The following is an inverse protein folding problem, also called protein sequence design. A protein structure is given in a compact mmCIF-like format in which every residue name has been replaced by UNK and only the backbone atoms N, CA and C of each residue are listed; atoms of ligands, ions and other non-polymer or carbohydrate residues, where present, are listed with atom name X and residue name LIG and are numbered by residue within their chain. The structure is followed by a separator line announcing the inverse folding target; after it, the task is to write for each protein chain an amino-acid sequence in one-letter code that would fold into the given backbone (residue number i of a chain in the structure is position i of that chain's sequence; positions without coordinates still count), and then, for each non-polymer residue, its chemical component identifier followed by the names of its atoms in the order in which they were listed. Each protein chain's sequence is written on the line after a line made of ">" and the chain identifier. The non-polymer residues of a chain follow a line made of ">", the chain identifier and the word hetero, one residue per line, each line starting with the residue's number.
data_IF_274208505000
#
_entry.id   IF_274208505000
#
_cell.length_a   1.000
_cell.length_b   1.000
_cell.length_c   1.000
_cell.angle_alpha   90.00
_cell.angle_beta   90.00
_cell.angle_gamma   90.00
#
_symmetry.space_group_name_H-M   'P 1'
#
loop_
_entity.id
_entity.type
_entity.pdbx_description
1 polymer ?
#
# COMPACT_ATOMS: atom_id res chain seq x y z
N UNK A 1 5.37 -29.36 -1.42
CA UNK A 1 5.50 -29.05 0.36
C UNK A 1 5.78 -27.53 0.74
N UNK A 2 4.97 -27.47 0.74
CA UNK A 2 4.28 -25.97 1.50
C UNK A 2 4.54 -25.73 2.85
N UNK A 3 5.86 -24.99 3.07
CA UNK A 3 6.21 -24.86 4.56
C UNK A 3 5.27 -23.22 5.18
N UNK A 4 4.01 -23.13 5.57
CA UNK A 4 3.16 -21.83 5.72
C UNK A 4 3.84 -21.72 6.69
N UNK A 5 4.88 -21.01 6.65
CA UNK A 5 4.98 -19.72 7.86
C UNK A 5 3.89 -19.30 8.53
N UNK A 6 3.89 -19.91 9.90
CA UNK A 6 3.47 -19.48 10.97
C UNK A 6 3.85 -18.12 11.80
N UNK A 7 3.45 -16.83 11.72
CA UNK A 7 3.01 -15.45 12.50
C UNK A 7 2.63 -15.73 13.27
N UNK A 8 3.70 -16.03 14.57
CA UNK A 8 3.24 -16.57 16.11
C UNK A 8 3.53 -15.14 16.68
N UNK A 9 2.25 -14.80 17.51
CA UNK A 9 1.66 -13.38 18.01
C UNK A 9 2.96 -12.95 18.84
N UNK A 10 4.22 -13.59 19.05
CA UNK A 10 5.47 -13.20 19.90
C UNK A 10 6.33 -12.22 19.31
N UNK A 11 6.22 -12.36 17.98
CA UNK A 11 6.78 -11.43 17.08
C UNK A 11 6.48 -10.22 17.11
N UNK A 12 4.99 -9.93 17.04
CA UNK A 12 4.45 -8.74 17.27
C UNK A 12 4.55 -8.09 18.56
N UNK A 13 5.02 -8.55 19.69
CA UNK A 13 4.89 -8.25 21.16
C UNK A 13 6.58 -8.09 20.78
N UNK A 14 7.15 -8.29 20.52
CA UNK A 14 8.18 -8.32 20.95
C UNK A 14 9.13 -6.20 20.23
N UNK A 15 8.31 -6.57 19.15
CA UNK A 15 8.63 -5.45 17.93
C UNK A 15 7.94 -3.87 19.20
N UNK A 16 7.26 -4.23 20.08
CA UNK A 16 6.65 -2.98 20.73
C UNK A 16 7.72 -2.61 21.51
N UNK A 17 8.98 -3.23 22.04
CA UNK A 17 9.77 -2.98 23.09
C UNK A 17 11.55 -2.31 22.48
N UNK A 18 11.09 -2.60 21.59
CA UNK A 18 12.61 -1.57 21.10
C UNK A 18 12.31 -0.51 19.97
N UNK A 19 12.74 0.22 19.73
CA UNK A 19 12.56 1.55 19.17
C UNK A 19 11.96 2.51 19.58
N UNK A 20 11.95 3.32 20.50
CA UNK A 20 11.76 5.05 20.72
C UNK A 20 12.98 5.36 19.70
N UNK A 21 13.19 5.31 18.11
CA UNK A 21 14.34 5.93 17.67
C UNK A 21 13.65 7.76 18.48
N UNK A 22 14.78 7.95 19.22
CA UNK A 22 13.93 9.40 20.18
C UNK A 22 14.32 10.65 18.10
N UNK A 23 14.15 10.93 17.68
CA UNK A 23 14.16 11.60 16.82
C UNK A 23 13.88 11.92 15.18
N UNK A 24 12.83 10.80 15.44
CA UNK A 24 12.31 10.55 13.82
C UNK A 24 10.93 10.84 13.43
N UNK A 25 10.69 11.80 12.52
CA UNK A 25 8.98 12.19 13.04
C UNK A 25 8.07 11.05 12.68
N UNK A 26 6.90 11.39 13.23
CA UNK A 26 5.78 10.43 13.76
C UNK A 26 4.93 9.56 12.34
N UNK A 27 5.50 10.22 11.18
CA UNK A 27 4.87 9.48 9.86
C UNK A 27 5.93 7.90 9.31
N UNK A 28 6.67 7.93 10.36
CA UNK A 28 7.72 6.55 9.62
C UNK A 28 7.42 5.53 11.12
N UNK A 29 5.88 4.88 11.03
CA UNK A 29 6.19 3.97 12.05
C UNK A 29 7.14 2.89 11.46
N UNK A 30 7.50 1.68 12.63
CA UNK A 30 8.38 0.73 12.19
C UNK A 30 7.97 0.04 10.72
N UNK A 31 6.68 -0.37 10.46
CA UNK A 31 5.98 -1.28 9.33
C UNK A 31 5.83 -0.93 8.32
N UNK A 32 5.84 0.71 8.64
CA UNK A 32 6.08 1.70 7.06
C UNK A 32 7.82 1.63 6.92
N UNK A 33 8.65 1.55 7.71
CA UNK A 33 10.05 1.51 7.21
C UNK A 33 10.50 -0.03 7.08
N UNK A 34 9.52 -0.88 7.16
CA UNK A 34 10.19 -2.22 7.00
C UNK A 34 9.74 -2.36 5.89
N UNK A 35 8.58 -1.67 5.13
CA UNK A 35 8.39 -2.21 3.91
C UNK A 35 8.55 -1.24 2.74
N UNK A 36 9.25 -0.11 3.43
CA UNK A 36 9.95 0.75 2.53
C UNK A 36 11.52 0.16 2.57
N UNK A 37 11.82 -0.69 3.08
CA UNK A 37 13.48 -1.01 2.94
C UNK A 37 13.20 -2.43 2.17
N UNK A 38 12.03 -2.93 2.77
CA UNK A 38 11.95 -4.53 2.09
C UNK A 38 10.32 -4.48 1.03
N UNK A 39 10.32 -3.66 0.10
CA UNK A 39 9.28 -3.85 -0.44
C UNK A 39 8.88 -5.40 -0.97
N UNK A 40 7.18 -5.75 -0.53
CA UNK A 40 6.63 -6.93 -1.49
C UNK A 40 6.23 -6.63 -2.43
N UNK A 41 6.51 -8.08 -3.66
CA UNK A 41 5.97 -7.88 -4.89
C UNK A 41 6.67 -6.80 -5.36
N UNK A 42 7.58 -6.13 -5.47
CA UNK A 42 8.35 -5.01 -5.88
C UNK A 42 9.46 -5.38 -7.48
N UNK A 43 8.76 -5.02 -8.38
CA UNK A 43 9.38 -5.46 -9.82
C UNK A 43 8.34 -5.65 -11.16
N UNK A 44 8.44 -5.95 -11.84
CA UNK A 44 7.51 -6.43 -13.12
C UNK A 44 7.02 -7.31 -12.51
N UNK A 45 6.09 -7.51 -13.50
CA UNK A 45 5.00 -8.91 -13.94
C UNK A 45 4.89 -9.37 -14.89
N UNK A 46 5.68 -10.47 -15.30
CA UNK A 46 5.27 -10.93 -16.82
C UNK A 46 4.33 -11.65 -16.78
N UNK A 47 2.95 -11.72 -17.99
CA UNK A 47 1.85 -11.46 -18.51
C UNK A 47 0.79 -11.27 -17.63
N UNK A 48 1.22 -10.14 -17.33
CA UNK A 48 -0.08 -8.83 -16.57
C UNK A 48 -0.79 -8.66 -17.36
N UNK A 49 -2.22 -8.70 -17.18
CA UNK A 49 -3.64 -8.01 -18.19
C UNK A 49 -3.73 -6.67 -17.63
N UNK A 50 -3.36 -6.00 -17.21
CA UNK A 50 -3.84 -4.86 -16.58
C UNK A 50 -2.61 -4.07 -16.06
N UNK A 51 -1.73 -2.79 -16.72
CA UNK A 51 -1.51 -1.71 -15.97
C UNK A 51 -1.79 -0.43 -15.78
N UNK A 52 -1.47 0.38 -14.77
CA UNK A 52 -1.22 1.99 -14.86
C UNK A 52 -0.26 2.75 -14.00
N UNK A 53 0.11 3.60 -14.74
CA UNK A 53 1.17 4.73 -14.21
C UNK A 53 0.25 5.40 -12.99
N UNK A 54 1.17 5.71 -11.69
CA UNK A 54 0.45 6.83 -10.76
C UNK A 54 1.38 7.56 -10.76
N UNK A 55 1.26 9.24 -10.95
CA UNK A 55 1.78 10.25 -10.57
C UNK A 55 1.43 11.09 -9.34
N UNK A 56 2.39 12.14 -8.58
CA UNK A 56 2.28 12.45 -7.31
C UNK A 56 3.56 13.61 -7.51
N UNK A 57 3.37 14.81 -8.21
CA UNK A 57 3.87 15.67 -8.78
C UNK A 57 4.47 16.64 -7.02
N UNK A 58 3.86 16.59 -6.33
CA UNK A 58 4.23 17.41 -5.20
C UNK A 58 5.06 16.70 -4.07
N UNK A 59 5.33 15.01 -4.40
CA UNK A 59 6.44 14.18 -3.83
C UNK A 59 7.21 13.35 -4.76
N UNK A 60 7.04 13.98 -6.34
CA UNK A 60 7.82 13.17 -7.10
C UNK A 60 8.13 11.90 -7.23
N UNK A 61 7.04 11.43 -6.84
CA UNK A 61 6.41 10.08 -6.66
C UNK A 61 5.83 9.62 -8.23
N UNK A 62 6.47 8.60 -8.67
CA UNK A 62 6.10 7.46 -10.16
C UNK A 62 6.17 6.64 -10.06
N UNK A 63 4.67 5.43 -9.78
CA UNK A 63 5.25 4.23 -9.76
C UNK A 63 4.29 3.63 -11.13
N UNK A 64 4.39 2.54 -11.42
CA UNK A 64 3.56 1.74 -11.97
C UNK A 64 2.98 0.17 -11.44
N UNK A 65 1.98 0.22 -11.60
CA UNK A 65 1.06 -1.13 -11.08
C UNK A 65 0.82 -2.02 -12.19
N UNK A 66 1.32 -3.76 -12.32
CA UNK A 66 1.01 -4.07 -13.21
C UNK A 66 -0.05 -5.51 -12.86
N UNK A 67 -0.95 -5.89 -12.81
CA UNK A 67 -1.79 -6.95 -12.35
C UNK A 67 -1.90 -7.77 -13.27
N UNK A 68 -2.50 -9.27 -12.84
CA UNK A 68 -3.24 -10.10 -13.44
C UNK A 68 -4.85 -10.34 -13.10
N UNK A 69 -5.77 -9.96 -14.25
CA UNK A 69 -6.98 -10.52 -13.28
C UNK A 69 -7.41 -12.23 -14.48
N UNK A 70 -8.37 -12.83 -13.51
CA UNK A 70 -8.98 -13.41 -13.77
C UNK A 70 -10.60 -13.99 -13.41
N UNK A 71 -11.41 -13.81 -13.94
CA UNK A 71 -12.50 -13.85 -13.17
C UNK A 71 -13.30 -12.76 -12.80
N UNK A 72 -12.50 -11.64 -12.86
CA UNK A 72 -12.63 -10.36 -12.12
C UNK A 72 -11.77 -9.98 -10.92
N UNK A 73 -11.53 -11.12 -10.93
CA UNK A 73 -10.11 -11.03 -9.16
C UNK A 73 -8.85 -10.94 -9.96
N UNK A 74 -8.11 -9.91 -8.98
CA UNK A 74 -6.70 -10.20 -8.92
C UNK A 74 -6.06 -11.67 -8.52
N UNK A 75 -5.07 -12.36 -9.56
CA UNK A 75 -4.38 -13.45 -9.16
C UNK A 75 -3.32 -13.05 -8.85
N UNK A 76 -2.57 -11.45 -8.98
CA UNK A 76 -1.07 -11.37 -8.86
C UNK A 76 -0.90 -9.63 -9.30
N UNK A 77 -0.41 -9.19 -8.31
CA UNK A 77 -0.18 -7.55 -8.41
C UNK A 77 1.39 -7.61 -8.19
N UNK A 78 1.85 -6.66 -8.99
CA UNK A 78 3.32 -6.26 -8.60
C UNK A 78 3.78 -4.94 -8.91
N UNK A 79 4.55 -3.95 -8.26
CA UNK A 79 4.77 -2.86 -8.58
C UNK A 79 5.85 -2.36 -8.78
N UNK A 80 5.96 -1.37 -9.56
CA UNK A 80 7.52 -0.31 -10.02
C UNK A 80 7.51 0.66 -9.67
N UNK A 81 8.84 1.34 -9.85
CA UNK A 81 8.51 3.09 -9.66
C UNK A 81 9.72 3.49 -8.52
N UNK A 82 9.75 4.84 -8.88
CA UNK A 82 10.47 5.41 -7.80
C UNK A 82 9.56 6.50 -7.29
N UNK A 83 9.38 6.09 -5.48
CA UNK A 83 8.45 6.81 -4.95
C UNK A 83 9.26 7.26 -3.52
N UNK A 84 8.44 8.08 -2.63
CA UNK A 84 8.81 8.32 -1.47
C UNK A 84 8.55 7.35 -0.80
N UNK A 85 9.31 7.13 0.54
CA UNK A 85 8.33 5.83 1.53
C UNK A 85 7.45 5.71 1.83
N UNK A 86 6.42 6.79 2.27
CA UNK A 86 5.02 6.33 2.08
C UNK A 86 4.22 5.76 1.03
N UNK A 87 4.63 6.08 -0.40
CA UNK A 87 3.98 5.49 -1.11
C UNK A 87 4.59 4.36 -1.81
N UNK A 88 5.91 3.87 -1.42
CA UNK A 88 6.61 2.80 -1.68
C UNK A 88 5.82 1.67 -0.41
N UNK A 89 5.64 1.83 0.89
CA UNK A 89 4.98 1.46 1.92
C UNK A 89 3.67 1.02 1.97
N UNK A 90 2.98 1.59 1.11
CA UNK A 90 1.47 1.78 0.96
C UNK A 90 1.66 0.82 -0.45
N UNK A 91 2.52 0.67 -1.74
CA UNK A 91 2.23 -0.04 -2.50
C UNK A 91 2.36 -1.64 -1.84
N UNK A 92 3.32 -1.32 -1.18
CA UNK A 92 4.07 -2.99 -0.51
C UNK A 92 2.86 -3.62 0.54
N UNK A 93 2.36 -2.55 1.56
CA UNK A 93 1.06 -3.27 2.13
C UNK A 93 -0.19 -3.72 1.33
N UNK A 94 -0.67 -2.62 0.31
CA UNK A 94 -1.36 -3.11 -0.62
C UNK A 94 -1.18 -4.38 -1.80
N UNK A 95 -0.26 -4.40 -1.73
CA UNK A 95 -0.13 -5.43 -2.73
C UNK A 95 0.16 -7.33 -2.09
N UNK A 96 -0.18 -6.90 -0.42
CA UNK A 96 0.06 -8.39 0.04
C UNK A 96 -1.25 -8.30 0.17
N UNK A 97 -2.84 -7.62 0.14
CA UNK A 97 -3.70 -7.78 0.66
C UNK A 97 -4.62 -7.85 -0.65
N UNK A 98 -4.78 -7.54 -1.91
CA UNK A 98 -5.89 -7.57 -2.77
C UNK A 98 -5.64 -8.58 -3.64
N UNK A 99 -5.11 -9.75 -2.94
CA UNK A 99 -5.03 -11.22 -4.07
C UNK A 99 -6.66 -12.25 -3.65
N UNK A 100 -6.86 -11.67 -4.67
CA UNK A 100 -8.64 -12.66 -4.86
C UNK A 100 -9.66 -11.58 -4.34
N UNK A 101 -9.52 -9.78 -4.80
CA UNK A 101 -10.28 -9.05 -4.23
C UNK A 101 -10.71 -8.81 -6.02
N UNK A 102 -12.07 -8.50 -5.59
CA UNK A 102 -12.80 -7.68 -7.05
C UNK A 102 -12.81 -6.26 -7.32
N UNK A 103 -12.92 -5.85 -8.09
CA UNK A 103 -12.86 -4.22 -7.93
C UNK A 103 -13.97 -3.63 -7.08
N UNK A 104 -14.93 -4.06 -6.87
CA UNK A 104 -15.92 -3.56 -5.70
C UNK A 104 -14.93 -3.94 -4.11
N UNK A 105 -14.68 -4.88 -3.84
CA UNK A 105 -13.30 -4.83 -2.77
C UNK A 105 -12.27 -4.11 -2.93
N UNK A 106 -11.88 -3.83 -3.74
CA UNK A 106 -11.16 -2.51 -3.98
C UNK A 106 -11.14 -1.01 -3.64
N UNK A 107 -12.34 -0.64 -3.92
CA UNK A 107 -13.09 0.24 -4.01
C UNK A 107 -13.41 0.83 -2.25
N UNK A 108 -13.91 -0.56 -1.77
CA UNK A 108 -14.01 -1.11 0.16
C UNK A 108 -12.67 -0.45 0.54
N UNK A 109 -11.99 -1.12 0.23
CA UNK A 109 -10.46 -1.11 1.26
C UNK A 109 -10.58 0.66 0.55
N UNK A 110 -9.71 1.01 -0.28
CA UNK A 110 -9.64 2.17 -0.74
C UNK A 110 -10.40 3.40 -0.23
N UNK A 111 -11.53 3.16 0.01
CA UNK A 111 -11.93 4.23 0.76
C UNK A 111 -12.10 4.07 2.57
N UNK A 112 -12.01 2.98 3.08
CA UNK A 112 -11.65 2.98 4.37
C UNK A 112 -9.78 3.65 4.99
N UNK A 113 -9.09 3.09 3.86
CA UNK A 113 -7.79 4.00 3.73
C UNK A 113 -7.87 5.27 3.80
N UNK A 114 -8.86 5.80 2.71
CA UNK A 114 -8.81 7.40 2.88
C UNK A 114 -9.30 8.14 3.89
N UNK A 115 -10.33 7.08 4.92
CA UNK A 115 -11.02 7.46 5.98
C UNK A 115 -10.44 7.37 7.26
N UNK A 116 -9.24 6.34 6.98
CA UNK A 116 -7.74 6.05 8.31
C UNK A 116 -6.65 7.02 8.25
N UNK A 117 -6.71 7.85 6.23
CA UNK A 117 -5.44 8.48 6.79
C UNK A 117 -5.97 10.64 6.46
N UNK A 118 -7.41 10.42 6.94
CA UNK A 118 -7.83 11.72 6.93
C UNK A 118 -8.80 11.60 8.94
N UNK A 119 -8.37 10.65 9.18
CA UNK A 119 -8.52 10.88 11.01
C UNK A 119 -9.93 10.56 11.33
N UNK A 120 -10.87 10.09 9.93
CA UNK A 120 -12.16 9.96 10.18
C UNK A 120 -12.59 8.62 11.02
N UNK A 121 -11.53 7.23 11.23
CA UNK A 121 -11.50 6.32 11.97
C UNK A 121 -10.01 6.03 12.72
N UNK A 122 -10.41 5.59 13.46
CA UNK A 122 -8.93 4.77 14.40
C UNK A 122 -7.97 3.62 13.34
N UNK A 123 -8.51 2.76 13.24
CA UNK A 123 -8.38 1.56 12.48
C UNK A 123 -9.27 0.86 11.69
N UNK A 124 -9.21 -0.22 11.24
CA UNK A 124 -10.12 -0.98 10.42
C UNK A 124 -9.48 -2.48 10.02
N UNK A 125 -9.90 -3.13 10.70
CA UNK A 125 -9.24 -4.51 10.88
C UNK A 125 -8.84 -5.34 9.50
N UNK A 126 -9.92 -4.93 8.50
CA UNK A 126 -9.94 -5.06 7.00
C UNK A 126 -7.81 -4.61 5.97
N UNK A 127 -7.71 -2.90 7.01
CA UNK A 127 -6.61 -2.81 5.98
C UNK A 127 -4.88 -3.57 6.66
N UNK A 128 -5.31 -4.01 7.93
CA UNK A 128 -4.34 -5.43 8.32
C UNK A 128 -3.34 -3.96 8.37
N UNK A 129 -1.94 -4.04 7.73
CA UNK A 129 -0.67 -3.50 7.93
C UNK A 129 -0.50 -1.78 7.49
N UNK A 130 -0.99 -1.56 6.92
CA UNK A 130 -2.32 0.00 5.96
C UNK A 130 -2.39 0.36 7.52
N UNK A 131 -3.06 0.36 8.53
CA UNK A 131 -2.87 0.85 10.14
C UNK A 131 -1.93 1.65 10.57
N UNK A 132 -0.64 1.09 9.85
CA UNK A 132 -0.08 2.15 10.52
C UNK A 132 0.52 3.27 9.75
N UNK A 133 -0.52 3.78 8.28
CA UNK A 133 -0.88 4.92 7.77
C UNK A 133 -1.63 5.99 8.43
N UNK A 134 -2.40 5.40 9.50
CA UNK A 134 -3.39 6.17 10.39
C UNK A 134 -2.46 7.61 11.14
N UNK A 135 -1.20 7.77 11.51
CA UNK A 135 -0.20 8.78 11.73
C UNK A 135 -0.77 9.37 10.66
N UNK A 136 -0.80 9.37 9.17
CA UNK A 136 -0.88 10.43 8.20
C UNK A 136 -1.88 11.87 8.25
N UNK A 137 -3.23 11.10 9.49
CA UNK A 137 -3.93 12.28 10.01
C UNK A 137 -3.23 13.77 10.22
N UNK A 138 -2.34 13.74 10.89
CA UNK A 138 -1.33 15.19 11.27
C UNK A 138 -0.26 15.52 10.17
N UNK A 139 -0.50 14.80 8.97
CA UNK A 139 0.67 15.13 7.78
C UNK A 139 -0.12 15.15 6.39
N UNK A 140 -1.62 16.31 5.99
CA UNK A 140 -1.92 16.47 5.09
C UNK A 140 -1.18 16.38 3.55
N UNK A 141 -0.43 16.60 3.67
CA UNK A 141 0.76 16.53 1.99
C UNK A 141 1.39 15.39 2.48
N UNK A 142 1.22 14.16 3.29
CA UNK A 142 1.37 12.91 2.85
C UNK A 142 0.30 11.97 2.40
N UNK A 143 -0.60 12.21 2.87
CA UNK A 143 -1.90 11.27 2.69
C UNK A 143 -1.90 11.44 0.89
N UNK A 144 -1.59 12.30 -0.07
CA UNK A 144 -1.69 11.60 -1.21
C UNK A 144 -0.40 11.03 -1.79
N UNK A 145 0.59 10.71 -1.08
CA UNK A 145 1.39 9.86 -1.50
C UNK A 145 1.30 8.20 -1.03
N UNK A 146 0.35 8.02 0.27
CA UNK A 146 -0.48 6.72 0.98
C UNK A 146 -1.54 6.35 0.09
N UNK A 147 -1.99 7.56 -0.85
CA UNK A 147 -3.19 7.03 -1.69
C UNK A 147 -3.06 6.78 -3.14
N UNK A 148 -1.87 7.02 -3.87
CA UNK A 148 -1.24 6.95 -5.33
C UNK A 148 -1.57 5.65 -5.50
N UNK A 149 -0.95 4.69 -4.59
CA UNK A 149 -1.04 2.99 -5.58
C UNK A 149 -2.29 2.85 -5.54
N UNK A 150 -3.10 3.44 -4.21
CA UNK A 150 -4.82 3.14 -4.77
C UNK A 150 -5.51 3.44 -5.80
N UNK A 151 -4.95 4.71 -5.89
CA UNK A 151 -5.59 5.56 -7.28
C UNK A 151 -5.19 4.71 -8.22
N UNK A 152 -3.93 4.20 -8.53
CA UNK A 152 -3.20 3.69 -9.97
C UNK A 152 -3.65 2.45 -10.08
N UNK A 153 -3.99 1.56 -8.92
CA UNK A 153 -4.79 -0.02 -9.05
C UNK A 153 -6.25 0.16 -9.23
N UNK A 154 -7.05 1.32 -8.76
CA UNK A 154 -8.33 1.66 -9.31
C UNK A 154 -8.32 1.78 -11.16
N UNK A 155 -7.09 3.18 -11.60
CA UNK A 155 -6.79 2.94 -12.98
C UNK A 155 -6.62 1.79 -13.70
N UNK A 156 -5.57 0.97 -13.00
CA UNK A 156 -5.51 -0.40 -13.70
C UNK A 156 -6.44 -1.28 -14.47
N UNK A 157 -7.61 -1.64 -12.74
CA UNK A 157 -9.13 -2.39 -12.69
C UNK A 157 -9.70 -1.63 -13.30
N UNK A 158 -9.57 -0.03 -14.19
CA UNK A 158 -10.62 0.60 -15.30
C UNK A 158 -10.35 0.30 -16.55
N UNK A 159 -8.43 0.01 -16.83
CA UNK A 159 -8.46 -0.04 -17.68
C UNK A 159 -7.76 1.53 -18.37
N UNK A 160 -7.70 2.08 -17.45
CA UNK A 160 -7.30 3.49 -17.77
C UNK A 160 -5.89 3.51 -17.93
N UNK A 161 -4.60 4.53 -18.10
CA UNK A 161 -3.11 4.19 -18.30
C UNK A 161 -2.69 4.78 -17.11
N UNK A 162 -3.37 6.18 -16.45
CA UNK A 162 -2.65 7.10 -15.95
C UNK A 162 -4.13 7.31 -14.65
N UNK A 163 -2.83 7.67 -13.41
CA UNK A 163 -3.49 8.36 -12.25
C UNK A 163 -2.88 9.26 -11.75
N UNK A 164 -3.31 10.00 -10.97
CA UNK A 164 -2.41 10.94 -10.00
C UNK A 164 -3.53 10.96 -8.69
N UNK A 165 -2.94 11.89 -7.94
CA UNK A 165 -3.39 12.67 -6.51
C UNK A 165 -3.43 13.87 -6.52
N UNK A 166 -3.32 14.70 -7.73
CA UNK A 166 -3.07 16.13 -7.36
C UNK A 166 -4.60 16.80 -7.01
#
# INVERSE_FOLDING_TARGET
>A
MTTGLKWSGDAFRKLRRSATVAGMPAPYHAIVLEHQRQPRNFGALPGFTHAANGDNALCGDHLRIELECRDGRIVALRFSGDSCAIATASASMLSEIVAGCDAASIAGLKTRLHALVNGEIESDAALGALNALGQLRHYPSRRKCALLPWATLSAALAGTADATTE
#
